data_IF_612262698872
#
_entry.id   IF_612262698872
#
_cell.length_a   1.000
_cell.length_b   1.000
_cell.length_c   1.000
_cell.angle_alpha   90.00
_cell.angle_beta   90.00
_cell.angle_gamma   90.00
#
_symmetry.space_group_name_H-M   'P 1'
#
loop_
_entity.id
_entity.type
_entity.pdbx_description
1 polymer ?
#
# COMPACT_ATOMS: atom_id res chain seq x y z
N UNK A 1 4.24 -14.17 -1.97
CA UNK A 1 3.61 -14.50 -0.75
C UNK A 1 4.83 -13.87 0.36
N UNK A 2 4.52 -12.71 0.54
CA UNK A 2 5.18 -11.85 1.92
C UNK A 2 4.76 -10.55 2.38
N UNK A 3 3.78 -9.92 1.73
CA UNK A 3 2.80 -8.62 2.28
C UNK A 3 1.72 -8.99 4.16
N UNK A 4 1.19 -9.82 3.38
CA UNK A 4 0.01 -10.10 4.14
C UNK A 4 0.60 -10.56 6.18
N UNK A 5 2.11 -10.23 6.08
CA UNK A 5 2.23 -10.88 7.70
C UNK A 5 2.68 -9.74 8.34
N UNK A 6 3.08 -8.89 7.35
CA UNK A 6 3.93 -7.47 8.55
C UNK A 6 2.93 -6.28 9.03
N UNK A 7 1.52 -7.07 8.90
CA UNK A 7 0.31 -6.26 9.59
C UNK A 7 0.53 -6.31 10.78
N UNK A 8 1.53 -6.08 11.81
CA UNK A 8 1.08 -6.03 12.84
C UNK A 8 1.44 -4.76 13.69
N UNK A 9 0.87 -4.04 14.19
CA UNK A 9 0.76 -2.32 13.85
C UNK A 9 1.92 -2.28 14.91
N UNK A 10 3.17 -1.45 14.38
CA UNK A 10 4.01 -0.65 14.67
C UNK A 10 5.39 -0.47 14.37
N UNK A 11 5.93 -1.63 13.82
CA UNK A 11 6.92 -1.58 12.69
C UNK A 11 6.33 -1.00 12.10
N UNK A 12 7.61 0.14 11.55
CA UNK A 12 7.67 0.94 10.61
C UNK A 12 8.25 0.03 9.36
N UNK A 13 7.69 0.54 8.30
CA UNK A 13 8.13 -0.21 6.75
C UNK A 13 9.76 0.15 6.86
N UNK A 14 10.21 -0.88 6.87
CA UNK A 14 11.79 -0.84 6.12
C UNK A 14 11.96 0.12 5.08
N UNK A 15 12.76 1.28 5.00
CA UNK A 15 12.95 1.87 3.90
C UNK A 15 13.05 1.32 2.73
N UNK A 16 11.71 1.78 2.08
CA UNK A 16 11.27 1.20 0.83
C UNK A 16 11.47 2.46 -0.10
N UNK A 17 12.21 2.18 -1.02
CA UNK A 17 12.33 3.29 -2.50
C UNK A 17 10.98 3.47 -3.18
N UNK A 18 10.24 4.36 -3.00
CA UNK A 18 9.28 4.76 -3.79
C UNK A 18 9.14 4.59 -5.10
N UNK A 19 9.76 4.31 -5.53
CA UNK A 19 10.40 3.77 -7.27
C UNK A 19 9.70 2.54 -7.71
N UNK A 20 9.80 1.63 -6.53
CA UNK A 20 9.16 0.40 -6.43
C UNK A 20 7.87 -0.15 -6.59
N UNK A 21 7.22 1.53 -6.78
CA UNK A 21 5.48 1.65 -7.05
C UNK A 21 5.44 2.02 -7.82
N UNK A 22 6.33 2.67 -9.15
CA UNK A 22 6.26 3.55 -10.37
C UNK A 22 5.25 2.76 -11.10
N UNK A 23 5.20 1.05 -11.36
CA UNK A 23 4.70 0.60 -12.49
C UNK A 23 2.91 0.54 -11.53
N UNK A 24 2.99 0.89 -10.46
CA UNK A 24 1.39 0.89 -10.20
C UNK A 24 0.53 1.56 -10.50
N UNK A 25 -1.03 1.20 -10.60
CA UNK A 25 -1.78 2.43 -11.47
C UNK A 25 -2.03 3.25 -10.67
N UNK A 26 -1.84 4.70 -11.20
CA UNK A 26 -2.78 5.74 -10.35
C UNK A 26 -4.20 5.76 -9.24
N UNK A 27 -4.90 4.68 -10.45
CA UNK A 27 -6.35 4.39 -9.68
C UNK A 27 -6.11 3.76 -7.96
N UNK A 28 -5.18 2.52 -8.31
CA UNK A 28 -4.78 1.48 -6.98
C UNK A 28 -4.10 2.39 -5.97
N UNK A 29 -3.39 3.28 -6.59
CA UNK A 29 -2.88 4.33 -5.60
C UNK A 29 -3.65 5.05 -4.58
N UNK A 30 -4.18 6.13 -5.94
CA UNK A 30 -5.25 7.12 -4.83
C UNK A 30 -6.51 6.19 -4.10
N UNK A 31 -7.04 4.81 -4.51
CA UNK A 31 -7.95 4.49 -3.47
C UNK A 31 -6.85 3.86 -1.87
N UNK A 32 -5.87 3.43 -2.29
CA UNK A 32 -4.79 3.02 -1.15
C UNK A 32 -4.81 4.34 -0.02
N UNK A 33 -4.22 5.72 -0.57
CA UNK A 33 -4.41 6.72 0.29
C UNK A 33 -5.57 7.53 0.62
N UNK A 34 -6.98 7.26 0.23
CA UNK A 34 -8.27 7.61 0.66
C UNK A 34 -8.68 6.54 1.78
N UNK A 35 -7.90 5.05 1.46
CA UNK A 35 -8.42 4.34 2.47
C UNK A 35 -7.40 4.73 4.00
N UNK A 36 -6.11 4.75 3.42
CA UNK A 36 -5.33 5.48 4.79
C UNK A 36 -5.19 6.56 5.32
N UNK A 37 -5.65 7.70 4.70
CA UNK A 37 -6.66 9.07 5.00
C UNK A 37 -7.57 8.90 5.81
N UNK A 38 -8.58 7.88 5.90
CA UNK A 38 -9.68 7.43 6.79
C UNK A 38 -9.27 7.08 8.20
N UNK A 39 -7.97 6.03 8.23
CA UNK A 39 -7.94 5.70 9.35
C UNK A 39 -7.38 6.44 10.14
N UNK A 40 -6.24 7.82 9.57
CA UNK A 40 -6.04 9.31 10.48
C UNK A 40 -4.76 8.77 11.17
N UNK A 41 -3.89 7.34 11.17
CA UNK A 41 -3.14 7.13 12.31
C UNK A 41 -2.24 5.89 11.32
N UNK A 42 -2.28 5.98 10.79
CA UNK A 42 -1.64 5.22 9.50
C UNK A 42 -0.15 6.21 9.02
N UNK A 43 0.78 5.86 8.66
CA UNK A 43 1.74 6.28 8.02
C UNK A 43 1.45 6.42 6.17
N UNK A 44 1.66 7.21 5.92
CA UNK A 44 1.23 7.35 4.51
C UNK A 44 2.24 6.33 3.24
N UNK A 45 3.11 5.90 3.78
CA UNK A 45 3.79 4.50 3.34
C UNK A 45 2.99 3.33 2.85
N UNK A 46 2.26 3.46 4.20
CA UNK A 46 1.39 2.25 4.19
C UNK A 46 0.31 1.95 2.67
N UNK A 47 0.18 3.45 1.98
CA UNK A 47 -0.62 3.28 1.20
C UNK A 47 0.15 2.78 -0.25
N UNK A 48 1.43 2.75 -0.19
CA UNK A 48 2.08 2.03 -1.29
C UNK A 48 1.76 0.42 -1.02
N UNK A 49 1.91 -0.56 -0.11
CA UNK A 49 1.29 -1.81 0.06
C UNK A 49 -0.36 -2.02 -0.15
N UNK A 50 -1.02 -0.79 0.26
CA UNK A 50 -2.50 -1.29 -0.04
C UNK A 50 -2.85 -0.86 -1.35
N UNK A 51 -1.86 -0.39 -2.11
CA UNK A 51 -2.11 0.04 -3.73
C UNK A 51 -1.46 -1.32 -4.03
N UNK A 52 -0.55 -2.30 -3.81
CA UNK A 52 -0.35 -3.22 -4.45
C UNK A 52 -1.26 -4.12 -4.13
N UNK A 53 -2.30 -4.26 -3.11
CA UNK A 53 -3.31 -5.09 -3.00
C UNK A 53 -4.23 -5.04 -4.09
N UNK A 54 -4.75 -3.90 -4.52
CA UNK A 54 -5.19 -2.94 -4.89
C UNK A 54 -5.31 -3.54 -6.86
N UNK A 55 -3.85 -3.32 -6.98
CA UNK A 55 -3.67 -3.86 -8.10
C UNK A 55 -3.44 -5.18 -8.81
N UNK A 56 -3.03 -5.81 -7.87
CA UNK A 56 -3.35 -7.31 -7.64
C UNK A 56 -5.21 -7.96 -7.96
N UNK A 57 -5.90 -7.14 -7.26
CA UNK A 57 -7.21 -7.44 -7.13
C UNK A 57 -8.02 -6.98 -8.50
N UNK A 58 -7.52 -6.24 -9.01
CA UNK A 58 -7.92 -5.89 -10.78
C UNK A 58 -7.27 -6.55 -11.58
N UNK A 59 -5.95 -7.04 -11.17
CA UNK A 59 -5.75 -7.94 -12.29
C UNK A 59 -5.78 -9.83 -12.36
N UNK A 60 -6.89 -9.90 -11.20
CA UNK A 60 -7.05 -11.22 -10.71
C UNK A 60 -8.51 -11.45 -11.10
N UNK A 61 -9.19 -10.10 -11.69
CA UNK A 61 -10.74 -10.02 -11.94
C UNK A 61 -11.26 -10.47 -13.63
#
# INVERSE_FOLDING_TARGET
>A
RALALRSLPGEPLPEVDASLFDDISAESMALAREIVAAFGNLPDEEAWLLSVHFEVAKDNL
#
